data_IF_307905983430
#
_entry.id   IF_307905983430
#
_cell.length_a   1.000
_cell.length_b   1.000
_cell.length_c   1.000
_cell.angle_alpha   90.00
_cell.angle_beta   90.00
_cell.angle_gamma   90.00
#
_symmetry.space_group_name_H-M   'P 1'
#
loop_
_entity.id
_entity.type
_entity.pdbx_description
1 polymer ?
#
# COMPACT_ATOMS: atom_id res chain seq x y z
N UNK A 1 -15.33 4.45 -34.11
CA UNK A 1 -15.13 3.15 -34.07
C UNK A 1 -13.80 2.58 -33.79
N UNK A 2 -13.65 1.91 -32.56
CA UNK A 2 -12.64 1.60 -31.85
C UNK A 2 -12.91 0.13 -31.51
N UNK A 3 -12.46 -0.74 -31.81
CA UNK A 3 -12.50 -1.85 -31.59
C UNK A 3 -12.03 -2.40 -30.61
N UNK A 4 -12.52 -2.99 -29.76
CA UNK A 4 -11.24 -3.32 -28.34
C UNK A 4 -11.25 -4.99 -28.74
N UNK A 5 -9.51 -5.19 -28.43
CA UNK A 5 -9.05 -6.52 -28.77
C UNK A 5 -8.80 -6.91 -27.04
N UNK A 6 -9.90 -8.30 -27.47
CA UNK A 6 -10.08 -8.42 -25.56
C UNK A 6 -8.51 -9.30 -25.12
N UNK A 7 -7.86 -9.21 -24.32
CA UNK A 7 -6.99 -9.73 -23.73
C UNK A 7 -7.89 -11.17 -22.89
N UNK A 8 -8.09 -12.00 -23.26
CA UNK A 8 -8.21 -13.36 -22.40
C UNK A 8 -7.66 -14.01 -21.74
N UNK A 9 -7.06 -14.39 -20.70
CA UNK A 9 -6.46 -15.54 -20.55
C UNK A 9 -5.33 -15.81 -19.87
N UNK A 10 -4.86 -15.58 -19.12
CA UNK A 10 -3.80 -16.59 -18.04
C UNK A 10 -3.86 -16.37 -17.04
N UNK A 11 -4.37 -16.18 -16.02
CA UNK A 11 -4.67 -16.22 -14.68
C UNK A 11 -4.61 -17.55 -13.92
N UNK A 12 -3.78 -18.87 -14.42
CA UNK A 12 -3.78 -19.84 -14.16
C UNK A 12 -2.58 -20.34 -13.12
N UNK A 13 -1.44 -19.70 -13.11
CA UNK A 13 -0.47 -20.27 -12.62
C UNK A 13 0.05 -19.77 -10.92
N UNK A 14 -0.65 -19.13 -10.34
CA UNK A 14 -0.13 -18.79 -9.44
C UNK A 14 -1.24 -19.14 -8.30
N UNK A 15 -1.84 -19.78 -8.42
CA UNK A 15 -2.61 -20.23 -7.36
C UNK A 15 -2.18 -22.24 -6.82
N UNK A 16 -1.05 -22.32 -7.41
CA UNK A 16 -0.45 -23.70 -7.54
C UNK A 16 0.84 -23.70 -6.84
N UNK A 17 1.43 -23.04 -6.43
CA UNK A 17 2.59 -22.42 -5.33
C UNK A 17 2.41 -22.28 -3.89
N UNK A 18 1.43 -21.64 -3.47
CA UNK A 18 0.93 -22.20 -2.24
C UNK A 18 0.13 -22.58 -1.41
N UNK A 19 0.65 -23.64 -1.63
CA UNK A 19 0.05 -24.78 -0.71
C UNK A 19 0.69 -24.20 0.46
N UNK A 20 0.10 -23.40 1.33
CA UNK A 20 0.54 -23.05 2.50
C UNK A 20 0.08 -24.31 3.34
N UNK A 21 0.69 -25.68 3.65
CA UNK A 21 0.36 -26.35 4.38
C UNK A 21 -0.08 -25.88 5.76
N UNK A 22 -1.29 -25.91 6.10
CA UNK A 22 -1.89 -25.49 7.53
C UNK A 22 -0.49 -25.42 8.73
N UNK A 23 -0.31 -24.37 8.87
CA UNK A 23 0.84 -24.43 10.35
C UNK A 23 -0.08 -25.63 11.09
N UNK A 24 0.58 -26.23 12.35
CA UNK A 24 0.21 -27.04 13.00
C UNK A 24 -0.33 -26.10 14.19
N UNK A 25 -0.83 -25.95 14.75
CA UNK A 25 -1.82 -25.08 15.66
C UNK A 25 -1.00 -24.20 16.52
N UNK A 26 -1.47 -22.99 16.00
CA UNK A 26 -0.62 -22.01 17.32
C UNK A 26 -0.58 -22.06 18.75
N UNK A 27 0.82 -22.71 18.91
CA UNK A 27 1.87 -23.01 19.57
C UNK A 27 1.48 -21.91 20.60
N UNK A 28 0.87 -22.37 22.29
CA UNK A 28 0.45 -22.24 23.09
C UNK A 28 1.73 -21.45 23.92
N UNK A 29 1.37 -19.83 24.20
CA UNK A 29 2.62 -19.05 24.72
C UNK A 29 3.30 -19.20 26.06
N UNK A 30 4.73 -20.15 25.29
CA UNK A 30 5.85 -20.19 26.30
C UNK A 30 6.10 -21.57 25.39
N UNK A 31 5.65 -22.04 24.26
CA UNK A 31 6.52 -23.32 24.07
C UNK A 31 7.53 -22.94 22.78
N UNK A 32 8.69 -23.25 23.59
CA UNK A 32 9.86 -23.16 22.29
C UNK A 32 10.13 -23.83 21.08
N UNK A 33 9.69 -22.93 20.08
CA UNK A 33 10.12 -24.50 18.72
C UNK A 33 11.09 -24.33 18.31
N UNK A 34 11.52 -25.65 18.71
CA UNK A 34 13.04 -26.09 18.40
C UNK A 34 13.10 -26.35 16.74
N UNK A 35 13.19 -25.48 16.18
CA UNK A 35 13.45 -25.71 14.50
C UNK A 35 14.81 -26.83 14.49
N UNK A 36 14.62 -28.29 14.09
CA UNK A 36 15.76 -28.74 13.71
C UNK A 36 16.04 -28.38 12.87
N UNK A 37 17.64 -27.88 12.85
CA UNK A 37 18.92 -27.85 12.08
C UNK A 37 19.21 -29.12 11.40
N UNK A 38 19.04 -28.95 10.05
CA UNK A 38 19.38 -30.21 9.31
C UNK A 38 20.76 -30.67 9.60
N UNK A 39 21.34 -31.12 10.16
CA UNK A 39 22.35 -31.46 10.65
C UNK A 39 23.37 -32.37 10.07
N UNK A 40 22.82 -32.95 8.96
CA UNK A 40 23.19 -34.33 8.06
C UNK A 40 22.95 -33.76 6.50
N UNK A 41 24.20 -33.33 6.15
CA UNK A 41 23.91 -32.04 4.55
C UNK A 41 24.59 -33.82 3.78
N UNK A 42 24.39 -33.89 2.98
CA UNK A 42 24.58 -35.19 2.29
C UNK A 42 25.84 -34.59 1.74
N UNK A 43 26.94 -36.06 1.14
CA UNK A 43 27.98 -35.90 1.07
C UNK A 43 28.27 -35.18 -0.43
N UNK A 44 27.37 -35.14 -0.83
CA UNK A 44 27.12 -33.85 -2.67
C UNK A 44 26.50 -32.65 -2.41
N UNK A 45 25.75 -32.83 -0.99
CA UNK A 45 25.51 -31.44 -0.39
C UNK A 45 26.97 -30.49 0.55
N UNK A 46 27.64 -31.02 0.82
CA UNK A 46 28.76 -31.19 1.40
C UNK A 46 30.09 -29.93 0.23
N UNK A 47 29.67 -30.65 -0.92
CA UNK A 47 31.14 -30.09 -1.95
C UNK A 47 30.47 -29.16 -2.66
N UNK A 48 29.32 -27.81 -2.21
CA UNK A 48 28.60 -27.02 -2.42
C UNK A 48 28.65 -27.16 -3.80
N UNK A 49 29.45 -27.41 -4.87
CA UNK A 49 29.58 -27.31 -6.36
C UNK A 49 27.90 -27.70 -7.02
N UNK A 50 27.16 -28.40 -6.45
CA UNK A 50 25.87 -29.15 -7.34
C UNK A 50 25.33 -27.50 -6.85
N UNK A 51 24.92 -27.20 -5.52
CA UNK A 51 24.30 -26.00 -5.54
C UNK A 51 25.09 -24.58 -6.15
N UNK A 52 26.22 -24.14 -6.13
CA UNK A 52 26.60 -23.74 -6.98
C UNK A 52 26.61 -23.60 -8.54
N UNK A 53 26.41 -24.98 -9.40
CA UNK A 53 25.75 -24.92 -10.58
C UNK A 53 24.46 -24.40 -10.88
N UNK A 54 23.60 -25.25 -9.53
CA UNK A 54 22.19 -25.03 -9.33
C UNK A 54 21.63 -22.99 -9.99
N UNK A 55 22.49 -22.04 -8.73
CA UNK A 55 22.59 -20.88 -8.76
C UNK A 55 22.92 -20.55 -10.33
N UNK A 56 24.21 -20.62 -10.34
CA UNK A 56 24.56 -20.43 -11.59
C UNK A 56 23.75 -20.57 -12.98
N UNK A 57 23.07 -21.57 -13.03
CA UNK A 57 22.23 -21.94 -13.89
C UNK A 57 21.13 -21.35 -14.08
N UNK A 58 20.53 -20.77 -13.07
CA UNK A 58 19.19 -20.02 -12.53
C UNK A 58 19.71 -18.34 -13.32
N UNK A 59 20.66 -17.89 -12.74
CA UNK A 59 21.24 -16.42 -13.05
C UNK A 59 21.62 -16.71 -15.00
N UNK A 60 22.12 -17.72 -15.49
CA UNK A 60 22.45 -17.52 -16.79
C UNK A 60 21.14 -17.74 -17.67
N UNK A 61 20.18 -18.72 -17.28
CA UNK A 61 18.79 -18.71 -17.94
C UNK A 61 18.45 -17.03 -17.73
N UNK A 62 18.28 -16.48 -16.78
CA UNK A 62 17.72 -15.41 -16.70
C UNK A 62 18.52 -14.12 -17.77
N UNK A 63 19.76 -14.29 -17.85
CA UNK A 63 20.64 -13.49 -18.34
C UNK A 63 20.12 -13.73 -20.03
N UNK A 64 20.32 -14.94 -20.67
CA UNK A 64 19.65 -15.42 -21.89
C UNK A 64 18.65 -15.17 -22.02
N UNK A 65 17.61 -15.39 -20.87
CA UNK A 65 16.30 -14.66 -21.39
C UNK A 65 16.22 -12.93 -21.98
N UNK A 66 16.87 -12.67 -21.26
CA UNK A 66 16.79 -11.35 -21.04
C UNK A 66 17.48 -10.43 -22.33
N UNK A 67 18.55 -11.18 -22.55
CA UNK A 67 19.33 -11.27 -23.86
C UNK A 67 18.67 -11.51 -25.22
N UNK A 68 17.84 -12.02 -25.30
CA UNK A 68 16.89 -12.75 -26.30
C UNK A 68 15.54 -11.95 -26.46
N UNK A 69 15.32 -11.36 -25.25
CA UNK A 69 14.54 -10.41 -25.55
C UNK A 69 14.85 -9.36 -25.28
N UNK A 70 15.93 -8.72 -25.46
CA UNK A 70 16.78 -7.00 -26.15
C UNK A 70 17.15 -7.82 -27.53
N UNK A 71 17.47 -8.52 -28.43
CA UNK A 71 17.66 -9.20 -29.73
C UNK A 71 16.25 -8.56 -30.33
N UNK A 72 15.16 -9.33 -29.77
CA UNK A 72 13.87 -9.56 -30.40
C UNK A 72 12.72 -8.53 -30.40
N UNK A 73 13.81 -7.32 -29.86
CA UNK A 73 13.25 -6.19 -29.47
C UNK A 73 11.33 -6.31 -28.82
N UNK A 74 11.60 -7.64 -27.74
CA UNK A 74 10.23 -7.52 -27.04
C UNK A 74 10.33 -6.78 -25.63
N UNK A 75 9.07 -5.81 -25.25
CA UNK A 75 9.51 -4.99 -24.18
C UNK A 75 10.29 -5.68 -22.93
N UNK A 76 11.19 -5.34 -21.90
CA UNK A 76 11.95 -6.21 -21.09
C UNK A 76 11.02 -6.90 -20.33
N UNK A 77 11.08 -7.61 -19.90
CA UNK A 77 10.45 -8.76 -18.51
C UNK A 77 11.01 -8.32 -17.33
N UNK A 78 11.43 -7.34 -17.13
CA UNK A 78 12.12 -7.08 -15.89
C UNK A 78 11.05 -6.04 -15.30
N UNK A 79 10.89 -6.23 -13.74
CA UNK A 79 10.43 -5.31 -13.01
C UNK A 79 11.29 -4.08 -12.91
N UNK A 80 11.95 -3.59 -13.96
CA UNK A 80 12.58 -2.37 -13.64
C UNK A 80 11.86 -1.25 -14.23
N UNK A 81 11.13 -0.53 -12.98
CA UNK A 81 10.69 1.10 -13.80
C UNK A 81 11.50 2.57 -14.53
N UNK A 82 12.10 2.88 -15.12
CA UNK A 82 12.88 3.78 -15.36
C UNK A 82 12.38 4.99 -14.78
N UNK A 83 12.22 5.30 -13.06
CA UNK A 83 11.75 6.53 -12.47
C UNK A 83 13.18 7.78 -12.68
N UNK A 84 12.61 8.52 -13.10
CA UNK A 84 11.22 9.22 -13.13
C UNK A 84 10.45 9.23 -14.97
N UNK A 85 10.78 8.39 -15.41
CA UNK A 85 10.29 8.63 -17.24
C UNK A 85 8.90 7.97 -17.19
N UNK A 86 9.61 6.61 -16.32
CA UNK A 86 8.23 5.93 -15.69
C UNK A 86 7.72 5.64 -14.52
N UNK A 87 6.38 6.00 -14.32
CA UNK A 87 5.54 5.99 -13.27
C UNK A 87 5.54 4.43 -12.74
N UNK A 88 5.08 3.61 -11.72
CA UNK A 88 4.20 2.76 -11.62
C UNK A 88 2.96 3.43 -10.94
N UNK A 89 2.22 2.79 -11.77
CA UNK A 89 0.70 2.72 -10.88
C UNK A 89 0.48 2.03 -10.36
N UNK A 90 0.48 2.22 -8.51
CA UNK A 90 0.40 1.75 -7.42
C UNK A 90 -1.17 1.20 -7.81
N UNK A 91 -1.38 0.22 -7.03
CA UNK A 91 -2.96 -0.46 -6.78
C UNK A 91 -3.67 0.28 -5.83
N UNK A 92 -4.52 -0.22 -5.66
CA UNK A 92 -6.20 0.50 -5.01
C UNK A 92 -5.95 0.73 -3.29
N UNK A 93 -5.07 -0.88 -3.05
CA UNK A 93 -5.06 -0.83 -1.79
C UNK A 93 -3.46 -0.07 -1.08
N UNK A 94 -2.66 0.56 -2.03
CA UNK A 94 -1.66 1.31 -1.86
C UNK A 94 -2.11 2.28 -0.75
N UNK A 95 -1.16 2.44 0.12
CA UNK A 95 -1.34 3.35 1.42
C UNK A 95 0.06 4.24 1.22
N UNK A 96 -0.35 5.85 0.78
CA UNK A 96 0.50 6.84 0.26
C UNK A 96 0.66 7.73 1.51
N UNK A 97 0.51 8.67 0.83
CA UNK A 97 0.76 9.48 2.26
C UNK A 97 -0.95 10.27 2.34
N UNK A 98 -1.39 10.15 3.37
CA UNK A 98 -2.58 10.55 4.14
C UNK A 98 -3.59 12.09 3.32
N UNK A 99 -4.67 12.03 2.75
CA UNK A 99 -4.98 13.62 2.45
C UNK A 99 -6.32 13.66 3.04
N UNK A 100 -6.77 15.14 3.12
CA UNK A 100 -8.60 15.18 2.93
C UNK A 100 -9.07 15.26 1.94
N UNK A 101 -10.39 14.65 2.11
CA UNK A 101 -11.67 14.53 1.15
C UNK A 101 -11.96 15.94 0.75
N UNK A 102 -12.11 17.01 -0.25
CA UNK A 102 -12.69 17.86 -0.57
C UNK A 102 -14.23 17.85 -0.82
N UNK A 103 -15.30 18.23 -0.09
CA UNK A 103 -16.30 18.37 -1.02
C UNK A 103 -16.07 19.12 -2.17
N UNK A 104 -17.45 19.07 -2.99
CA UNK A 104 -17.24 20.12 -4.37
C UNK A 104 -17.72 21.12 -4.15
N UNK A 105 -17.97 21.91 -2.77
CA UNK A 105 -17.95 23.54 -2.33
C UNK A 105 -16.38 23.64 -1.55
N UNK A 106 -15.81 22.77 -1.65
CA UNK A 106 -13.73 23.22 -1.47
C UNK A 106 -13.86 22.95 0.28
N UNK A 107 -14.82 22.82 0.93
CA UNK A 107 -14.70 22.20 2.32
C UNK A 107 -14.16 20.90 2.57
N UNK A 108 -13.25 20.40 3.63
CA UNK A 108 -13.53 19.31 3.97
C UNK A 108 -14.38 18.62 4.27
N UNK A 109 -14.28 17.72 4.01
CA UNK A 109 -15.83 16.52 4.58
C UNK A 109 -15.56 16.17 5.82
N UNK A 110 -14.24 16.24 6.29
CA UNK A 110 -13.87 16.19 7.93
C UNK A 110 -15.09 16.62 8.79
N UNK A 111 -15.45 16.00 9.76
CA UNK A 111 -16.14 16.91 11.23
C UNK A 111 -15.74 16.92 12.13
N UNK A 112 -14.53 16.60 12.10
CA UNK A 112 -13.21 17.06 13.25
C UNK A 112 -13.65 16.45 14.81
N UNK A 113 -13.85 14.88 14.32
CA UNK A 113 -14.47 13.91 15.57
C UNK A 113 -12.95 13.69 16.56
N UNK A 114 -11.85 13.64 15.99
CA UNK A 114 -10.75 13.06 16.26
C UNK A 114 -10.61 11.82 16.62
N UNK A 115 -11.00 11.03 16.00
CA UNK A 115 -11.43 9.33 15.91
C UNK A 115 -9.77 8.87 15.41
N UNK A 116 -9.55 9.69 14.26
CA UNK A 116 -7.99 9.58 13.17
C UNK A 116 -6.57 9.78 14.05
N UNK A 117 -7.07 11.25 15.17
CA UNK A 117 -5.85 11.35 15.66
C UNK A 117 -5.47 10.23 17.00
N UNK A 118 -6.61 10.04 17.27
CA UNK A 118 -6.44 8.80 18.56
C UNK A 118 -6.23 7.76 18.17
N UNK A 119 -6.43 6.91 16.95
CA UNK A 119 -6.24 6.18 16.12
C UNK A 119 -4.47 6.08 15.75
N UNK A 120 -3.77 7.24 15.44
CA UNK A 120 -2.59 7.53 15.22
C UNK A 120 -1.43 6.72 16.16
N UNK A 121 -0.67 6.09 16.00
CA UNK A 121 0.14 5.34 16.74
C UNK A 121 1.35 6.12 16.99
N UNK A 122 1.47 6.84 15.79
CA UNK A 122 2.67 8.06 16.07
C UNK A 122 2.55 9.17 16.54
N UNK A 123 0.97 9.89 17.34
CA UNK A 123 0.71 11.14 17.32
C UNK A 123 0.93 12.05 16.54
N UNK A 124 1.29 11.87 15.26
CA UNK A 124 1.26 12.57 14.41
C UNK A 124 -0.15 13.35 13.54
N UNK A 125 -0.77 13.50 14.18
CA UNK A 125 -2.18 13.78 13.89
C UNK A 125 -2.79 15.33 14.57
N UNK A 126 -2.82 16.38 14.32
CA UNK A 126 -3.47 17.26 15.57
C UNK A 126 -4.51 17.79 15.25
N UNK A 127 -5.41 18.31 15.60
CA UNK A 127 -6.88 18.29 15.11
C UNK A 127 -7.63 19.95 15.76
N UNK A 128 -7.58 20.83 15.38
CA UNK A 128 -8.63 21.76 16.23
C UNK A 128 -9.92 21.74 15.77
N UNK A 129 -10.97 21.34 16.48
CA UNK A 129 -12.65 21.57 15.73
C UNK A 129 -12.17 23.29 15.75
N UNK A 130 -13.69 23.36 14.87
CA UNK A 130 -14.32 24.66 14.77
C UNK A 130 -15.68 24.53 15.07
N UNK A 131 -16.82 25.45 14.74
CA UNK A 131 -18.06 25.65 14.87
C UNK A 131 -18.47 26.23 13.75
N UNK A 132 -19.40 25.70 12.77
CA UNK A 132 -20.07 27.47 11.54
C UNK A 132 -21.17 27.38 11.77
N UNK A 133 -21.77 28.07 12.26
CA UNK A 133 -23.58 28.31 12.59
C UNK A 133 -24.20 28.23 11.32
N UNK A 134 -24.01 28.73 10.21
CA UNK A 134 -24.46 28.72 9.25
C UNK A 134 -24.43 27.62 7.67
N UNK A 135 -23.76 26.30 8.29
CA UNK A 135 -23.25 25.56 7.10
C UNK A 135 -24.08 24.52 7.65
N UNK A 136 -24.68 23.47 7.01
CA UNK A 136 -25.20 22.21 7.15
C UNK A 136 -24.66 21.38 8.17
N UNK A 137 -22.90 21.39 8.68
CA UNK A 137 -22.24 20.57 8.93
C UNK A 137 -21.65 21.66 10.04
N UNK A 138 -22.20 21.35 11.41
CA UNK A 138 -22.11 21.84 12.88
C UNK A 138 -20.76 21.98 13.42
N UNK A 139 -19.60 20.83 13.04
CA UNK A 139 -18.62 21.01 13.26
C UNK A 139 -17.44 20.55 12.06
N UNK A 140 -15.92 21.48 11.55
CA UNK A 140 -15.35 20.87 10.97
C UNK A 140 -14.26 21.22 11.24
N UNK A 141 -13.18 20.92 10.67
CA UNK A 141 -11.78 20.96 11.61
C UNK A 141 -11.51 22.50 11.35
N UNK A 142 -10.97 23.73 12.08
CA UNK A 142 -10.55 24.84 12.13
C UNK A 142 -9.25 24.64 11.92
N UNK A 143 -8.16 23.43 12.31
CA UNK A 143 -6.85 23.36 11.79
C UNK A 143 -6.98 21.47 12.12
N UNK A 144 -5.99 21.33 10.64
CA UNK A 144 -6.00 19.71 10.67
C UNK A 144 -4.53 19.76 9.84
N UNK A 145 -4.04 19.01 10.95
CA UNK A 145 -2.34 19.31 10.64
C UNK A 145 -1.61 17.67 10.84
N UNK A 146 -0.71 17.14 10.01
CA UNK A 146 -0.46 16.30 9.98
C UNK A 146 1.67 16.25 9.90
N UNK A 147 1.98 15.29 10.71
CA UNK A 147 3.51 15.99 11.11
C UNK A 147 3.91 14.53 9.85
N UNK A 148 4.15 14.95 8.23
CA UNK A 148 4.64 13.38 7.60
C UNK A 148 6.18 12.78 7.81
N UNK A 149 6.88 13.53 9.04
CA UNK A 149 8.49 13.19 9.54
C UNK A 149 7.82 11.81 10.17
N UNK A 150 6.69 11.93 10.74
CA UNK A 150 6.82 11.05 11.97
C UNK A 150 5.56 10.03 11.77
N UNK A 151 4.57 10.20 10.43
CA UNK A 151 3.83 9.35 10.27
C UNK A 151 4.85 8.18 9.07
N UNK A 152 4.22 6.81 10.09
CA UNK A 152 4.48 5.30 9.35
C UNK A 152 3.24 4.86 8.35
N UNK A 153 2.30 6.00 7.53
CA UNK A 153 1.63 5.37 6.51
C UNK A 153 1.29 4.07 6.70
N UNK A 154 0.52 3.83 7.81
CA UNK A 154 0.09 2.50 8.19
C UNK A 154 -1.61 2.57 7.82
N UNK A 155 -2.31 3.69 7.63
CA UNK A 155 -3.67 3.19 7.46
C UNK A 155 -4.67 3.50 8.44
N UNK A 156 -4.91 3.17 9.66
CA UNK A 156 -4.98 3.40 10.48
C UNK A 156 -6.38 4.42 11.14
N UNK A 157 -5.59 5.87 10.42
CA UNK A 157 -6.39 6.93 10.50
C UNK A 157 -7.52 6.92 9.95
N UNK A 158 -7.10 6.08 8.75
CA UNK A 158 -8.36 5.95 7.52
C UNK A 158 -9.19 4.98 7.76
N UNK A 159 -8.97 4.11 8.51
CA UNK A 159 -10.07 2.94 8.90
C UNK A 159 -10.51 3.43 10.26
N UNK A 160 -10.32 4.17 10.91
CA UNK A 160 -10.71 5.01 12.30
C UNK A 160 -11.90 6.09 11.84
N UNK A 161 -11.87 6.25 10.31
CA UNK A 161 -12.89 7.70 9.91
C UNK A 161 -13.92 6.96 9.55
N UNK A 162 -15.10 7.15 10.27
CA UNK A 162 -16.77 6.98 9.54
C UNK A 162 -16.91 8.01 8.80
N UNK A 163 -16.86 9.43 8.30
CA UNK A 163 -17.00 9.86 7.33
C UNK A 163 -16.31 9.81 6.20
N UNK A 164 -15.05 8.88 6.02
CA UNK A 164 -14.27 8.62 4.54
C UNK A 164 -13.73 9.86 4.50
N UNK A 165 -13.39 10.53 5.31
CA UNK A 165 -12.86 12.25 5.36
C UNK A 165 -11.23 12.36 5.21
N UNK A 166 -10.40 11.33 5.63
CA UNK A 166 -9.01 10.94 5.70
C UNK A 166 -8.95 10.06 4.78
N UNK A 167 -7.68 9.83 3.66
CA UNK A 167 -8.17 8.47 2.67
C UNK A 167 -6.43 8.29 2.43
N UNK A 168 -5.91 7.24 2.14
CA UNK A 168 -4.68 7.28 1.65
C UNK A 168 -4.41 7.30 0.17
N UNK A 169 -3.81 8.13 -0.14
CA UNK A 169 -3.31 8.24 -1.28
C UNK A 169 -2.57 7.97 -2.21
N UNK A 170 -2.25 7.89 -3.64
CA UNK A 170 -1.12 6.84 -3.84
C UNK A 170 0.16 7.66 -4.26
N UNK A 171 0.43 9.12 -3.31
CA UNK A 171 1.58 10.45 -3.42
C UNK A 171 2.18 9.46 -2.52
N UNK A 172 3.53 9.17 -3.04
CA UNK A 172 4.61 9.05 -2.88
C UNK A 172 6.01 9.51 -2.61
N UNK A 173 5.73 10.94 -3.73
CA UNK A 173 6.74 12.01 -3.89
C UNK A 173 7.00 12.95 -2.66
N UNK A 174 7.07 12.34 -1.32
CA UNK A 174 7.08 13.23 -0.20
C UNK A 174 8.86 13.79 0.38
N UNK A 175 8.97 14.79 0.42
CA UNK A 175 10.35 15.25 0.46
C UNK A 175 10.70 16.71 0.79
N UNK A 176 11.42 17.07 2.19
CA UNK A 176 11.39 18.04 2.56
C UNK A 176 13.23 18.20 3.31
N UNK A 177 13.51 19.30 3.15
CA UNK A 177 15.14 19.64 3.52
C UNK A 177 14.80 20.17 4.61
N UNK A 178 13.63 19.97 5.70
CA UNK A 178 13.43 20.31 6.85
C UNK A 178 12.52 19.63 7.69
N UNK A 179 12.26 19.14 9.09
CA UNK A 179 11.13 18.70 9.79
C UNK A 179 10.15 19.39 9.31
N UNK A 180 10.21 20.79 9.41
CA UNK A 180 9.20 21.26 9.33
C UNK A 180 8.51 21.89 8.00
N UNK A 181 8.89 21.41 7.04
CA UNK A 181 8.58 21.56 5.50
C UNK A 181 7.87 19.90 5.42
N UNK A 182 7.80 19.13 6.62
CA UNK A 182 7.48 17.77 6.77
C UNK A 182 5.82 17.97 7.58
N UNK A 183 5.72 19.16 7.52
CA UNK A 183 4.46 19.48 8.41
C UNK A 183 3.42 20.03 7.58
N UNK A 184 2.41 19.27 7.05
CA UNK A 184 1.59 19.09 6.45
C UNK A 184 0.25 19.85 6.83
N UNK A 185 -0.25 21.28 6.72
CA UNK A 185 -1.41 21.68 7.02
C UNK A 185 -2.74 21.45 6.50
N UNK A 186 -3.83 21.95 6.87
CA UNK A 186 -4.96 20.98 6.30
C UNK A 186 -4.94 21.70 4.57
N UNK A 187 -5.02 22.90 4.50
CA UNK A 187 -4.85 23.47 2.77
C UNK A 187 -3.95 22.68 2.13
N UNK A 188 -3.12 22.17 2.48
CA UNK A 188 -2.36 20.82 1.51
C UNK A 188 -2.43 19.68 1.48
N UNK A 189 -3.29 19.09 2.30
CA UNK A 189 -3.81 17.81 2.63
C UNK A 189 -5.32 18.20 2.09
N UNK A 190 -6.00 18.80 1.48
CA UNK A 190 -7.23 18.79 0.92
C UNK A 190 -7.11 18.37 -0.73
N UNK A 191 -7.69 17.66 -1.07
CA UNK A 191 -8.20 16.40 -2.40
C UNK A 191 -8.90 16.88 -2.60
N UNK A 192 -9.99 17.18 -4.35
CA UNK A 192 -11.05 16.85 -4.56
C UNK A 192 -11.39 15.16 -4.39
N UNK A 193 -12.79 14.52 -4.49
CA UNK A 193 -12.72 13.25 -4.08
C UNK A 193 -12.81 12.99 -5.90
N UNK A 194 -12.96 13.46 -6.62
CA UNK A 194 -13.62 13.27 -8.19
C UNK A 194 -11.35 12.48 -8.19
N UNK A 195 -10.90 12.71 -7.59
CA UNK A 195 -8.83 12.07 -7.69
C UNK A 195 -8.96 11.16 -6.80
N UNK A 196 -9.85 10.67 -5.89
CA UNK A 196 -9.92 9.44 -4.66
C UNK A 196 -10.82 8.90 -5.17
N UNK A 197 -11.63 8.64 -6.05
CA UNK A 197 -12.67 8.07 -6.43
C UNK A 197 -12.53 6.75 -6.35
N UNK A 198 -11.09 6.16 -7.11
CA UNK A 198 -10.62 4.26 -6.91
C UNK A 198 -10.63 4.06 -5.87
N UNK A 199 -9.97 4.70 -4.67
CA UNK A 199 -9.40 4.77 -3.34
C UNK A 199 -10.61 4.56 -2.35
N UNK A 200 -11.72 5.01 -2.34
CA UNK A 200 -13.41 5.24 -2.03
C UNK A 200 -14.11 4.13 -2.40
N UNK A 201 -13.80 3.71 -3.82
CA UNK A 201 -14.37 2.85 -4.44
C UNK A 201 -13.76 1.18 -3.69
N UNK A 202 -12.55 1.15 -3.06
CA UNK A 202 -11.94 0.15 -3.12
C UNK A 202 -11.94 0.01 -1.53
N UNK A 203 -12.53 1.41 -0.73
CA UNK A 203 -12.66 1.07 0.63
C UNK A 203 -14.12 0.26 0.73
N UNK A 204 -15.28 1.01 0.28
CA UNK A 204 -16.35 0.66 0.38
C UNK A 204 -16.80 -0.92 -0.01
N UNK A 205 -15.88 -1.39 -0.86
CA UNK A 205 -16.16 -2.80 -1.66
C UNK A 205 -15.13 -3.89 -0.89
N UNK A 206 -14.42 -3.15 0.20
CA UNK A 206 -14.27 -3.98 1.20
C UNK A 206 -14.46 -4.23 2.68
N UNK A 207 -15.48 -3.09 2.91
CA UNK A 207 -15.98 -2.77 3.95
C UNK A 207 -17.68 -3.92 3.73
N UNK A 208 -17.99 -3.65 2.31
CA UNK A 208 -19.13 -4.60 1.70
C UNK A 208 -18.57 -6.10 1.62
N UNK A 209 -17.82 -6.52 1.06
CA UNK A 209 -16.98 -8.08 1.73
C UNK A 209 -16.88 -8.22 3.24
N UNK A 210 -17.10 -7.70 4.49
CA UNK A 210 -16.83 -8.38 5.71
C UNK A 210 -18.17 -8.24 5.93
N UNK A 211 -19.20 -7.32 5.79
CA UNK A 211 -20.57 -7.60 6.06
C UNK A 211 -21.05 -9.02 5.71
N UNK A 212 -20.63 -9.20 4.67
CA UNK A 212 -21.51 -10.83 3.73
C UNK A 212 -20.45 -11.71 4.67
N UNK A 213 -19.54 -11.99 4.90
CA UNK A 213 -18.79 -12.99 5.91
C UNK A 213 -19.25 -13.57 7.18
N UNK A 214 -19.65 -12.26 8.14
CA UNK A 214 -20.47 -12.15 9.23
C UNK A 214 -21.84 -12.69 9.34
#
# INVERSE_FOLDING_TARGET
GFRGTGVTGRSRSWKRRLRFERRPELAMPGQVIRVKRQENLGWLERLYVPLLIRALATTARHFFRNLRGFATGRKRTDFVVQYPEERVDYPDAFRGMPVLVALPNGQPRCVACGLCEFACPTDCIDIVPGELPDAGIERYPETFDIDLSRCMFCGLCEEACPEEAIVMSREVEISGFDRASMHFHKEQLLVPAELLERRLGFLRGEYDREDESS
#
